data_IF_928594873880
#
_entry.id   IF_928594873880
#
_cell.length_a   1.000
_cell.length_b   1.000
_cell.length_c   1.000
_cell.angle_alpha   90.00
_cell.angle_beta   90.00
_cell.angle_gamma   90.00
#
_symmetry.space_group_name_H-M   'P 1'
#
loop_
_entity.id
_entity.type
_entity.pdbx_description
1 polymer ?
#
# COMPACT_ATOMS: atom_id res chain seq x y z
N UNK A 1 -37.60 38.02 -52.33
CA UNK A 1 -38.87 38.02 -52.65
C UNK A 1 -39.11 36.77 -52.43
N UNK A 2 -39.50 36.79 -50.38
CA UNK A 2 -40.22 35.26 -50.47
C UNK A 2 -41.37 35.20 -51.10
N UNK A 3 -41.86 33.90 -51.83
CA UNK A 3 -43.45 33.46 -51.80
C UNK A 3 -43.64 32.11 -51.03
N UNK A 4 -44.37 31.98 -50.23
CA UNK A 4 -44.67 30.65 -49.55
C UNK A 4 -46.17 30.09 -50.03
N UNK A 5 -46.57 28.63 -49.74
CA UNK A 5 -48.05 28.11 -49.47
C UNK A 5 -48.12 26.99 -50.10
N UNK A 6 -48.65 25.73 -49.90
CA UNK A 6 -49.33 25.25 -48.85
C UNK A 6 -49.41 23.51 -49.00
N UNK A 7 -48.99 22.67 -48.40
CA UNK A 7 -49.88 21.18 -48.41
C UNK A 7 -49.19 20.17 -47.55
N UNK A 8 -49.24 19.56 -46.04
CA UNK A 8 -50.79 19.27 -45.48
C UNK A 8 -50.47 17.75 -45.66
N UNK A 9 -50.06 17.53 -44.26
CA UNK A 9 -50.31 15.95 -43.67
C UNK A 9 -49.87 15.69 -42.32
N UNK A 10 -50.89 16.10 -41.39
CA UNK A 10 -50.63 15.26 -39.97
C UNK A 10 -51.30 13.89 -39.80
N UNK A 11 -50.56 12.53 -38.91
CA UNK A 11 -51.47 12.79 -37.49
C UNK A 11 -50.18 12.19 -36.79
N UNK A 12 -50.55 12.92 -35.06
CA UNK A 12 -51.28 13.03 -34.09
C UNK A 12 -50.90 11.70 -33.14
N UNK A 13 -49.96 12.24 -32.04
CA UNK A 13 -49.74 11.71 -30.57
C UNK A 13 -48.52 10.81 -30.54
N UNK A 14 -48.08 10.75 -29.72
CA UNK A 14 -47.94 10.59 -27.69
C UNK A 14 -47.24 11.54 -27.46
N UNK A 15 -47.26 11.87 -26.64
CA UNK A 15 -47.07 12.32 -25.17
C UNK A 15 -47.11 11.57 -24.25
N UNK A 16 -46.26 10.58 -23.31
CA UNK A 16 -46.42 10.00 -22.05
C UNK A 16 -45.70 10.86 -20.94
N UNK A 17 -46.33 11.75 -20.23
CA UNK A 17 -45.91 11.84 -19.40
C UNK A 17 -46.11 10.67 -17.92
N UNK A 18 -44.87 10.17 -17.72
CA UNK A 18 -45.06 9.59 -16.32
C UNK A 18 -43.80 9.56 -15.46
N UNK A 19 -44.21 10.93 -14.26
CA UNK A 19 -44.31 10.76 -12.69
C UNK A 19 -44.50 9.99 -12.04
N UNK A 20 -43.44 8.90 -11.49
CA UNK A 20 -43.97 8.46 -10.08
C UNK A 20 -43.03 7.97 -9.34
N UNK A 21 -42.36 8.68 -7.99
CA UNK A 21 -42.07 8.68 -6.92
C UNK A 21 -40.78 7.87 -6.59
N UNK A 22 -40.20 8.70 -5.63
CA UNK A 22 -38.86 8.17 -5.06
C UNK A 22 -39.83 7.16 -3.96
N UNK A 23 -38.71 6.08 -3.71
CA UNK A 23 -38.70 5.03 -2.59
C UNK A 23 -37.62 5.01 -2.16
N UNK A 24 -37.19 5.78 -0.95
CA UNK A 24 -36.02 5.32 -0.32
C UNK A 24 -36.11 4.53 0.20
N UNK A 25 -34.92 3.35 -0.52
CA UNK A 25 -33.88 2.56 0.60
C UNK A 25 -32.89 2.76 0.72
N UNK A 26 -32.42 3.30 2.19
CA UNK A 26 -31.42 3.27 2.97
C UNK A 26 -31.16 2.08 2.96
N UNK A 27 -30.22 1.14 2.27
CA UNK A 27 -28.96 0.32 2.61
C UNK A 27 -28.02 0.39 2.16
N UNK A 28 -27.04 1.08 3.56
CA UNK A 28 -26.23 1.20 3.92
C UNK A 28 -25.85 -0.07 3.53
N UNK A 29 -25.03 -0.25 2.65
CA UNK A 29 -23.87 -1.18 2.67
C UNK A 29 -22.54 -0.55 3.07
N UNK A 30 -22.44 -1.34 3.86
CA UNK A 30 -20.80 -0.74 4.51
C UNK A 30 -19.90 -0.11 3.26
N UNK A 31 -19.51 0.95 3.08
CA UNK A 31 -18.27 0.87 1.97
C UNK A 31 -17.05 0.02 2.22
N UNK A 32 -16.61 -0.55 2.06
CA UNK A 32 -15.53 -1.48 2.52
C UNK A 32 -14.50 -0.99 0.98
N UNK A 33 -14.31 -0.19 0.48
CA UNK A 33 -13.08 0.78 0.22
C UNK A 33 -12.20 0.99 1.64
N UNK A 34 -10.49 0.87 1.19
CA UNK A 34 -9.92 0.58 2.21
C UNK A 34 -9.11 -0.57 2.93
N UNK A 35 -8.38 -1.39 2.51
CA UNK A 35 -7.49 -0.89 4.19
C UNK A 35 -5.75 -0.66 3.40
N UNK A 36 -5.43 0.72 3.81
CA UNK A 36 -3.97 1.08 4.60
C UNK A 36 -3.48 -0.04 5.35
N UNK A 37 -2.41 -0.34 5.35
CA UNK A 37 -1.72 -1.14 6.06
C UNK A 37 -1.87 -0.07 7.88
N UNK A 38 -2.36 -1.17 8.98
CA UNK A 38 -3.09 -0.13 9.29
C UNK A 38 -3.89 -0.98 10.37
N UNK A 39 -5.00 -0.68 11.05
CA UNK A 39 -6.04 -1.55 11.76
C UNK A 39 -7.35 -2.14 11.23
N UNK A 40 -7.51 -2.93 11.57
CA UNK A 40 -8.78 -3.72 10.85
C UNK A 40 -9.99 -3.97 11.78
N UNK A 41 -10.41 -3.23 12.13
CA UNK A 41 -11.55 -3.79 13.13
C UNK A 41 -12.88 -4.24 12.56
N UNK A 42 -13.36 -5.34 12.97
CA UNK A 42 -14.56 -6.19 12.37
C UNK A 42 -14.25 -6.86 11.14
N UNK A 43 -12.78 -7.42 11.27
CA UNK A 43 -11.91 -8.00 10.41
C UNK A 43 -11.40 -9.09 10.65
N UNK A 44 -11.46 -10.51 10.40
CA UNK A 44 -10.62 -11.74 10.95
C UNK A 44 -9.79 -12.11 9.26
N UNK A 45 -8.79 -12.21 9.52
CA UNK A 45 -7.83 -12.60 8.83
C UNK A 45 -7.15 -13.94 8.57
N UNK A 46 -7.99 -14.90 7.72
CA UNK A 46 -8.03 -16.60 7.76
C UNK A 46 -6.92 -16.99 7.61
N UNK A 47 -6.13 -17.89 7.84
CA UNK A 47 -5.44 -18.78 7.36
C UNK A 47 -3.57 -18.00 7.45
N UNK A 48 -2.89 -18.44 7.08
CA UNK A 48 -1.16 -17.71 6.93
C UNK A 48 -0.69 -18.14 8.55
N UNK A 49 -1.49 -18.69 9.51
CA UNK A 49 -1.04 -18.72 10.90
C UNK A 49 0.14 -19.61 11.13
N UNK A 50 1.29 -18.71 12.03
CA UNK A 50 2.43 -19.85 11.73
C UNK A 50 3.07 -19.67 13.24
N UNK A 51 2.24 -19.23 13.88
CA UNK A 51 3.00 -18.90 15.91
C UNK A 51 1.10 -17.89 16.35
N UNK A 52 1.28 -18.14 17.83
CA UNK A 52 0.32 -17.48 18.49
C UNK A 52 0.32 -17.37 19.90
N UNK A 53 -0.01 -16.93 20.33
CA UNK A 53 0.16 -16.65 22.31
C UNK A 53 -0.81 -15.79 22.54
N UNK A 54 -1.64 -16.11 23.96
CA UNK A 54 -2.65 -15.69 24.70
C UNK A 54 -1.99 -13.63 24.87
N UNK A 55 -2.82 -13.04 24.16
CA UNK A 55 -2.55 -11.82 24.76
C UNK A 55 -3.48 -11.15 26.16
N UNK A 56 -1.85 -11.25 26.97
CA UNK A 56 -3.26 -11.21 28.11
C UNK A 56 -2.75 -9.58 29.14
N UNK A 57 -2.11 -8.36 28.22
CA UNK A 57 -2.12 -7.00 29.01
C UNK A 57 -3.11 -6.38 29.13
N UNK A 58 -3.28 -5.05 30.01
CA UNK A 58 -4.46 -4.27 30.06
C UNK A 58 -4.66 -3.48 28.30
N UNK A 59 -3.64 -4.20 27.26
CA UNK A 59 -4.06 -3.77 25.87
C UNK A 59 -3.71 -4.55 24.82
N UNK A 60 -4.56 -5.87 24.81
CA UNK A 60 -4.06 -6.90 24.09
C UNK A 60 -3.95 -6.61 22.41
N UNK A 61 -4.75 -5.53 22.66
CA UNK A 61 -4.82 -5.41 20.66
C UNK A 61 -3.30 -4.38 20.60
N UNK A 62 -2.88 -3.62 21.22
CA UNK A 62 -1.55 -3.26 21.19
C UNK A 62 -0.18 -4.25 21.42
N UNK A 63 -0.51 -5.28 22.29
CA UNK A 63 0.50 -6.22 22.65
C UNK A 63 0.39 -6.75 21.27
N UNK A 64 -0.68 -7.75 20.34
CA UNK A 64 -0.48 -7.72 19.12
C UNK A 64 0.38 -7.52 18.20
N UNK A 65 -0.46 -6.51 18.02
CA UNK A 65 0.16 -5.56 17.43
C UNK A 65 1.39 -5.52 16.74
N UNK A 66 2.53 -5.12 18.21
CA UNK A 66 3.61 -4.84 18.78
C UNK A 66 4.65 -6.33 18.48
N UNK A 67 3.99 -7.29 18.79
CA UNK A 67 4.42 -8.99 18.80
C UNK A 67 4.74 -8.81 17.18
N UNK A 68 3.48 -8.71 15.67
CA UNK A 68 3.73 -8.95 14.69
C UNK A 68 4.69 -7.50 14.25
N UNK A 69 4.90 -6.22 14.81
CA UNK A 69 5.69 -5.63 14.10
C UNK A 69 7.87 -6.01 14.64
N UNK A 70 7.70 -6.95 15.71
CA UNK A 70 8.81 -7.03 16.43
C UNK A 70 9.59 -8.50 15.64
N UNK A 71 7.86 -9.06 14.82
CA UNK A 71 8.70 -10.72 14.35
C UNK A 71 8.71 -10.39 12.81
N UNK A 72 9.79 -10.51 12.33
CA UNK A 72 10.08 -10.28 10.68
C UNK A 72 9.79 -11.27 9.96
N UNK A 73 8.99 -12.47 9.98
CA UNK A 73 8.31 -12.98 9.54
C UNK A 73 6.87 -12.68 9.54
N UNK A 74 6.57 -11.73 10.39
CA UNK A 74 4.78 -11.50 10.32
C UNK A 74 4.73 -10.62 9.78
N UNK A 75 3.53 -10.66 8.78
CA UNK A 75 3.12 -9.58 7.86
C UNK A 75 1.08 -9.37 8.22
N UNK A 76 0.78 -10.20 8.74
CA UNK A 76 -0.69 -9.75 9.37
C UNK A 76 -0.72 -10.21 11.08
N UNK A 77 -1.91 -9.89 11.49
CA UNK A 77 -1.86 -10.46 12.98
C UNK A 77 -3.77 -10.40 12.97
N UNK A 78 -4.63 -11.24 13.60
CA UNK A 78 -5.63 -11.54 14.25
C UNK A 78 -5.86 -11.51 15.65
N UNK A 79 -5.82 -10.66 16.58
CA UNK A 79 -6.25 -10.79 17.77
C UNK A 79 -8.32 -11.42 17.81
N UNK A 80 -8.14 -12.70 18.09
CA UNK A 80 -9.35 -13.14 18.46
C UNK A 80 -9.31 -12.79 20.17
N UNK A 81 -11.42 -12.55 20.24
CA UNK A 81 -11.78 -11.93 21.55
C UNK A 81 -11.57 -13.19 22.55
N UNK A 82 -11.24 -12.46 24.02
CA UNK A 82 -11.65 -13.55 24.99
C UNK A 82 -13.00 -14.12 24.76
N UNK A 83 -13.37 -16.07 25.62
CA UNK A 83 -14.15 -16.34 25.36
C UNK A 83 -14.39 -17.41 24.17
N UNK A 84 -13.48 -16.90 22.85
CA UNK A 84 -13.76 -17.18 22.00
C UNK A 84 -13.00 -18.90 21.92
N UNK A 85 -11.51 -18.37 21.98
CA UNK A 85 -10.38 -19.53 22.23
C UNK A 85 -10.02 -19.76 23.61
N UNK A 86 -10.24 -19.16 24.77
CA UNK A 86 -10.05 -19.21 25.93
C UNK A 86 -10.15 -18.15 26.58
N UNK A 87 -9.77 -18.02 28.43
CA UNK A 87 -10.79 -17.11 28.83
C UNK A 87 -10.02 -15.58 28.35
N UNK A 88 -8.48 -15.18 28.12
CA UNK A 88 -7.97 -14.25 27.53
C UNK A 88 -8.28 -13.95 25.96
N UNK A 89 -7.97 -13.14 25.39
CA UNK A 89 -7.65 -13.03 23.31
C UNK A 89 -6.61 -13.50 23.49
N UNK A 90 -6.43 -14.31 22.48
CA UNK A 90 -5.11 -14.92 21.38
C UNK A 90 -4.95 -14.32 20.19
N UNK A 91 -3.84 -13.85 19.95
CA UNK A 91 -3.58 -12.80 19.19
C UNK A 91 -2.59 -14.47 18.20
N UNK A 92 -3.27 -14.24 16.82
CA UNK A 92 -1.93 -15.11 15.92
C UNK A 92 -1.40 -13.82 14.89
N UNK A 93 -0.44 -14.46 14.89
CA UNK A 93 0.63 -14.18 14.06
C UNK A 93 0.55 -14.83 12.47
N UNK A 94 0.96 -14.47 10.94
CA UNK A 94 0.57 -14.45 10.06
C UNK A 94 1.89 -14.16 9.34
N UNK A 95 2.22 -15.18 8.28
CA UNK A 95 3.07 -14.68 7.11
C UNK A 95 2.50 -14.10 5.54
N UNK A 96 2.09 -15.23 5.02
CA UNK A 96 1.43 -15.35 3.59
C UNK A 96 -0.03 -16.13 3.54
N UNK A 97 -0.42 -16.20 2.61
CA UNK A 97 -1.42 -16.61 2.50
C UNK A 97 -2.69 -17.15 3.18
N UNK A 98 -3.14 -15.27 4.21
CA UNK A 98 -4.31 -15.54 4.92
C UNK A 98 -5.65 -14.88 3.80
N UNK A 99 -6.62 -15.12 3.64
CA UNK A 99 -7.66 -14.22 3.43
C UNK A 99 -8.50 -13.16 4.32
N UNK A 100 -8.79 -12.25 3.92
CA UNK A 100 -9.66 -11.00 4.75
C UNK A 100 -10.91 -11.28 4.44
N UNK A 101 -11.66 -11.68 5.37
CA UNK A 101 -13.13 -11.90 5.94
C UNK A 101 -13.55 -11.10 7.05
N UNK A 102 -14.72 -9.97 6.62
CA UNK A 102 -15.63 -9.26 7.55
C UNK A 102 -16.22 -10.08 8.70
N UNK A 103 -15.78 -10.22 9.86
CA UNK A 103 -16.09 -10.43 10.89
C UNK A 103 -15.95 -9.35 12.25
N UNK A 104 -17.39 -9.33 12.36
CA UNK A 104 -17.57 -7.71 13.55
C UNK A 104 -16.96 -7.95 15.41
N UNK A 105 -16.71 -9.20 15.01
CA UNK A 105 -16.25 -9.91 16.64
C UNK A 105 -14.49 -9.91 16.34
N UNK A 106 -13.65 -9.72 15.13
CA UNK A 106 -12.37 -9.94 15.36
C UNK A 106 -11.89 -8.39 15.35
N UNK A 107 -10.51 -8.02 15.56
CA UNK A 107 -9.69 -7.46 15.15
C UNK A 107 -8.25 -8.02 14.63
N UNK A 108 -8.05 -7.41 13.19
CA UNK A 108 -7.13 -7.51 12.62
C UNK A 108 -5.82 -6.72 12.35
N UNK A 109 -4.95 -6.77 11.84
CA UNK A 109 -3.94 -5.64 11.91
C UNK A 109 -2.79 -6.00 10.60
N UNK A 110 -2.86 -5.32 9.67
CA UNK A 110 -2.10 -5.43 8.24
C UNK A 110 -0.33 -4.85 8.34
N UNK A 111 0.44 -5.34 8.55
CA UNK A 111 1.74 -4.58 8.85
C UNK A 111 2.08 -3.66 7.56
N UNK A 112 2.75 -2.93 7.68
CA UNK A 112 3.24 -1.98 6.15
C UNK A 112 4.32 -2.32 6.29
N UNK A 113 4.18 -2.47 4.92
CA UNK A 113 4.99 -2.79 3.67
C UNK A 113 6.26 -2.50 3.59
N UNK A 114 6.89 -1.41 4.38
CA UNK A 114 8.24 -0.57 4.47
C UNK A 114 8.85 -0.82 5.73
N UNK A 115 8.19 -2.15 6.66
CA UNK A 115 9.05 -2.21 7.49
C UNK A 115 9.97 -2.99 7.26
N UNK A 116 10.71 -3.67 6.28
CA UNK A 116 12.00 -3.63 5.87
C UNK A 116 12.53 -2.69 5.29
N UNK A 117 13.87 -2.07 6.16
CA UNK A 117 14.64 -1.27 5.32
C UNK A 117 14.92 -2.20 4.14
N UNK A 118 15.91 -1.16 3.22
CA UNK A 118 16.60 -2.16 1.94
C UNK A 118 17.97 -2.01 2.56
N UNK A 119 18.45 -2.75 2.77
CA UNK A 119 19.60 -3.55 2.57
C UNK A 119 20.70 -2.86 2.00
N UNK A 120 22.19 -2.47 2.59
CA UNK A 120 23.22 -1.78 1.68
C UNK A 120 23.18 -0.48 0.72
N UNK A 121 22.03 -0.06 1.26
CA UNK A 121 21.32 1.32 0.45
C UNK A 121 21.17 2.57 1.59
N UNK A 122 22.07 3.15 1.11
CA UNK A 122 21.93 5.05 1.53
C UNK A 122 20.93 5.78 0.40
N UNK A 123 20.25 6.63 1.15
CA UNK A 123 19.46 7.73 0.31
C UNK A 123 20.15 9.34 0.83
N UNK A 124 21.08 9.11 0.44
CA UNK A 124 21.99 10.58 0.46
C UNK A 124 21.57 11.62 0.48
N UNK A 125 21.70 12.42 1.23
CA UNK A 125 21.13 14.47 1.99
C UNK A 125 19.92 14.10 2.31
N UNK A 126 18.74 15.20 2.54
CA UNK A 126 17.85 15.35 3.28
C UNK A 126 17.65 15.39 4.56
N UNK A 127 18.78 14.49 4.57
CA UNK A 127 19.12 14.27 6.63
C UNK A 127 18.41 16.17 7.16
N UNK A 128 18.13 16.08 8.37
CA UNK A 128 17.97 17.13 9.02
C UNK A 128 17.89 16.90 10.60
N UNK A 129 18.00 15.40 11.11
CA UNK A 129 18.34 14.98 12.70
C UNK A 129 18.79 13.72 12.58
N UNK A 130 19.89 13.70 13.38
CA UNK A 130 20.48 12.43 13.67
C UNK A 130 20.18 11.33 14.79
N UNK A 131 20.06 10.56 15.28
CA UNK A 131 20.35 9.54 16.70
C UNK A 131 21.06 8.47 16.74
N UNK A 132 22.03 8.12 17.65
CA UNK A 132 23.23 7.30 18.21
C UNK A 132 22.42 6.35 18.31
N UNK A 133 22.56 5.26 18.09
CA UNK A 133 22.05 3.77 18.85
C UNK A 133 23.45 3.23 19.78
N UNK A 134 23.47 3.39 20.57
CA UNK A 134 24.30 3.05 21.85
C UNK A 134 23.65 1.86 22.52
N UNK A 135 22.97 1.18 22.42
CA UNK A 135 22.33 0.02 22.48
C UNK A 135 22.30 -0.66 21.73
N UNK A 136 23.18 -2.08 21.26
CA UNK A 136 23.09 -2.84 20.71
C UNK A 136 21.57 -3.26 19.57
N UNK A 137 20.64 -3.41 20.50
CA UNK A 137 19.12 -4.00 20.64
C UNK A 137 18.56 -2.82 19.67
N UNK A 138 18.69 -1.55 19.54
CA UNK A 138 18.09 -0.42 18.60
C UNK A 138 18.42 -0.46 17.35
N UNK A 139 18.28 -0.72 16.32
CA UNK A 139 17.87 -0.78 14.65
C UNK A 139 17.44 -0.55 14.03
N UNK A 140 17.43 -1.26 12.84
CA UNK A 140 16.37 -0.46 11.82
C UNK A 140 15.02 0.05 12.10
N UNK A 141 14.36 -1.01 12.84
CA UNK A 141 13.13 -0.85 13.65
C UNK A 141 13.46 0.93 14.38
N UNK A 142 13.88 0.86 15.40
CA UNK A 142 13.76 2.18 16.10
C UNK A 142 14.09 3.42 15.29
N UNK A 143 15.15 3.51 14.32
CA UNK A 143 15.06 4.24 13.61
C UNK A 143 13.99 4.95 12.58
N UNK A 144 13.19 4.00 12.20
CA UNK A 144 11.82 3.94 11.77
C UNK A 144 10.89 4.72 12.23
N UNK A 145 10.76 3.87 13.37
CA UNK A 145 9.93 4.55 15.55
C UNK A 145 9.73 5.80 15.15
N UNK A 146 11.25 6.71 15.17
CA UNK A 146 11.89 8.14 15.25
C UNK A 146 11.21 9.12 14.11
N UNK A 147 11.44 8.25 13.09
CA UNK A 147 11.13 8.78 11.41
C UNK A 147 9.41 8.93 11.71
N UNK A 148 8.87 7.78 12.10
CA UNK A 148 7.16 8.30 12.22
C UNK A 148 6.39 8.97 13.03
N UNK A 149 7.38 9.21 13.97
CA UNK A 149 6.91 10.27 15.27
C UNK A 149 6.89 11.36 14.98
N UNK A 150 8.45 11.72 13.74
CA UNK A 150 7.94 12.65 13.22
C UNK A 150 7.81 13.49 12.32
N UNK A 151 6.21 14.03 12.12
CA UNK A 151 5.77 14.84 10.89
C UNK A 151 6.72 15.09 9.59
N UNK A 152 7.75 15.67 10.04
CA UNK A 152 8.95 16.07 8.93
C UNK A 152 9.35 15.11 8.29
N UNK A 153 9.62 13.69 8.54
CA UNK A 153 10.61 12.69 8.14
C UNK A 153 9.94 12.20 7.01
N UNK A 154 10.12 12.35 5.97
CA UNK A 154 9.77 10.99 4.35
C UNK A 154 10.82 9.95 4.70
N UNK A 155 11.93 9.85 4.86
CA UNK A 155 12.72 8.65 4.78
C UNK A 155 13.93 8.73 5.43
N UNK A 156 14.70 7.33 6.21
CA UNK A 156 15.64 7.26 7.04
C UNK A 156 16.37 6.38 6.33
N UNK A 157 17.70 6.51 6.83
CA UNK A 157 18.98 5.51 6.73
C UNK A 157 19.11 5.26 8.08
N UNK A 158 19.68 4.22 8.51
CA UNK A 158 20.25 3.34 9.44
C UNK A 158 21.82 3.32 8.91
N UNK A 159 22.92 3.55 9.57
CA UNK A 159 24.25 3.26 9.67
C UNK A 159 24.95 2.26 10.50
N UNK A 160 25.23 0.96 9.96
CA UNK A 160 25.73 -0.02 11.24
C UNK A 160 26.68 0.69 12.14
N UNK A 161 26.37 0.01 13.53
CA UNK A 161 27.45 0.68 14.06
C UNK A 161 29.08 -0.11 13.77
N UNK A 162 29.79 1.02 14.26
CA UNK A 162 31.42 0.90 14.02
C UNK A 162 31.70 1.72 12.50
N UNK A 163 30.98 2.23 11.85
CA UNK A 163 30.59 3.04 10.37
C UNK A 163 31.00 4.31 10.52
N UNK A 164 29.97 4.97 11.29
CA UNK A 164 30.05 6.29 11.78
C UNK A 164 30.61 6.69 13.12
N UNK A 165 30.18 6.02 14.14
CA UNK A 165 30.11 6.08 15.79
C UNK A 165 29.73 4.43 16.21
N UNK A 166 30.46 4.45 17.57
CA UNK A 166 30.19 3.34 17.95
C UNK A 166 28.75 2.80 18.19
N UNK A 167 27.68 3.07 18.45
CA UNK A 167 26.64 3.10 17.87
C UNK A 167 25.92 3.39 16.74
N UNK A 168 24.78 2.35 16.27
CA UNK A 168 24.32 2.64 15.02
C UNK A 168 23.97 4.14 14.59
N UNK A 169 24.08 4.32 13.59
CA UNK A 169 23.43 5.93 13.18
C UNK A 169 22.35 6.17 13.03
N UNK A 170 20.93 6.01 12.98
CA UNK A 170 20.08 7.02 12.59
C UNK A 170 20.10 8.37 11.84
N UNK A 171 19.79 8.53 10.77
CA UNK A 171 19.36 9.45 9.98
C UNK A 171 18.04 9.82 9.06
N UNK A 172 17.09 10.72 9.95
CA UNK A 172 15.93 11.18 9.44
C UNK A 172 16.12 12.49 8.37
N UNK A 173 14.95 12.04 7.38
CA UNK A 173 15.24 12.82 6.05
C UNK A 173 14.11 13.32 5.84
N UNK A 174 14.31 14.54 5.40
CA UNK A 174 13.14 15.52 5.34
C UNK A 174 12.52 15.26 3.39
N UNK A 175 13.07 14.94 2.79
CA UNK A 175 12.79 14.78 1.65
C UNK A 175 13.21 13.05 1.26
N UNK A 176 13.10 12.75 0.06
CA UNK A 176 13.66 11.48 -0.31
C UNK A 176 14.43 11.25 -1.50
N UNK A 177 15.63 11.22 -1.04
CA UNK A 177 16.71 11.32 -1.78
C UNK A 177 16.67 9.71 -2.88
N UNK A 178 17.31 9.96 -3.95
CA UNK A 178 17.32 8.30 -5.18
C UNK A 178 18.37 7.69 -4.12
N UNK A 179 18.18 6.42 -4.33
CA UNK A 179 19.06 5.09 -3.26
C UNK A 179 19.99 5.16 -4.42
N UNK A 180 21.32 4.69 -2.92
CA UNK A 180 22.40 4.63 -3.77
C UNK A 180 23.17 3.34 -3.09
N UNK A 181 24.21 2.06 -3.42
CA UNK A 181 24.66 0.92 -2.93
C UNK A 181 25.58 1.86 -1.69
N UNK A 182 25.33 1.30 -0.42
CA UNK A 182 26.06 1.56 0.40
C UNK A 182 26.46 0.82 1.49
N UNK A 183 27.11 -0.56 1.35
CA UNK A 183 27.31 -1.71 2.28
C UNK A 183 27.68 -1.41 3.85
N UNK A 184 26.48 -1.85 4.32
CA UNK A 184 26.31 -1.47 6.03
C UNK A 184 24.99 -0.24 6.38
N UNK A 185 24.60 -0.01 5.12
CA UNK A 185 23.38 1.27 5.49
C UNK A 185 21.98 0.37 5.13
N UNK A 186 20.95 1.14 5.75
CA UNK A 186 20.06 0.23 5.41
C UNK A 186 18.53 1.75 5.52
N UNK A 187 18.42 1.65 4.11
CA UNK A 187 17.07 2.67 3.82
C UNK A 187 15.89 2.43 3.77
N UNK A 188 14.69 3.12 4.51
CA UNK A 188 13.52 3.54 4.75
C UNK A 188 13.37 4.22 4.11
N UNK A 189 11.45 4.18 3.91
CA UNK A 189 10.63 5.12 3.54
C UNK A 189 9.03 5.47 4.27
N UNK A 190 8.93 6.72 4.45
CA UNK A 190 7.51 6.51 5.10
C UNK A 190 6.42 7.03 3.72
N UNK A 191 6.15 5.80 3.06
CA UNK A 191 5.12 6.15 1.71
C UNK A 191 4.05 7.29 2.02
N UNK A 192 3.73 7.02 3.34
CA UNK A 192 2.03 8.14 3.08
C UNK A 192 2.06 9.52 3.77
N UNK A 193 3.95 9.69 3.63
CA UNK A 193 4.37 11.45 3.53
C UNK A 193 5.49 11.51 1.92
N UNK A 194 5.08 10.47 1.18
CA UNK A 194 5.79 11.33 -0.11
C UNK A 194 4.94 12.12 -1.17
N UNK A 195 5.30 12.98 -1.49
CA UNK A 195 4.63 13.76 -3.02
C UNK A 195 5.34 13.18 -3.85
N UNK A 196 5.02 12.45 -4.90
CA UNK A 196 5.07 11.98 -5.73
C UNK A 196 5.60 13.24 -6.98
N UNK A 197 5.69 14.21 -6.95
CA UNK A 197 6.07 15.41 -7.73
C UNK A 197 7.37 15.51 -8.66
N UNK A 198 7.40 14.71 -9.71
CA UNK A 198 8.60 14.60 -10.61
C UNK A 198 9.63 14.39 -9.84
N UNK A 199 10.73 13.50 -10.57
CA UNK A 199 11.45 12.71 -10.56
C UNK A 199 12.00 12.00 -11.55
N UNK A 200 12.73 12.83 -12.91
CA UNK A 200 13.35 12.51 -13.76
C UNK A 200 14.30 11.18 -13.81
N UNK A 201 14.43 9.78 -13.40
CA UNK A 201 15.66 8.95 -13.88
C UNK A 201 14.99 8.44 -14.79
N UNK A 202 15.93 8.68 -16.31
CA UNK A 202 15.82 8.39 -17.62
C UNK A 202 16.10 7.00 -17.98
N UNK A 203 14.89 6.14 -16.80
CA UNK A 203 13.90 4.77 -17.15
C UNK A 203 13.38 5.48 -18.50
N UNK A 204 13.79 4.84 -19.62
CA UNK A 204 12.73 4.86 -20.62
C UNK A 204 11.35 3.78 -20.30
N UNK A 205 10.20 3.91 -20.78
CA UNK A 205 8.99 3.19 -20.31
C UNK A 205 8.54 2.82 -21.88
N UNK A 206 8.40 1.51 -21.79
CA UNK A 206 7.21 1.00 -23.07
C UNK A 206 6.08 0.81 -22.79
N UNK A 207 5.23 1.63 -23.01
CA UNK A 207 3.93 1.53 -22.67
C UNK A 207 2.96 0.96 -23.55
N UNK A 208 2.27 -0.40 -22.33
CA UNK A 208 1.32 -0.97 -23.39
C UNK A 208 0.01 -0.75 -22.57
N UNK A 209 -1.04 0.07 -23.81
CA UNK A 209 -2.43 0.41 -22.96
C UNK A 209 -3.23 -0.88 -23.44
N UNK A 210 -4.33 -0.88 -22.42
CA UNK A 210 -5.13 -2.55 -22.93
C UNK A 210 -4.76 -3.42 -22.40
N UNK A 211 -3.42 -4.07 -21.86
CA UNK A 211 -2.31 -5.02 -21.82
C UNK A 211 -1.97 -5.29 -20.06
N UNK A 212 -1.95 -7.00 -19.92
CA UNK A 212 -1.70 -7.45 -18.40
C UNK A 212 -0.52 -7.97 -18.64
N UNK A 213 -0.16 -7.80 -18.05
CA UNK A 213 1.84 -8.34 -18.07
C UNK A 213 1.09 -9.85 -16.59
N UNK A 214 0.45 -11.29 -16.57
CA UNK A 214 0.52 -11.83 -15.45
C UNK A 214 1.71 -12.08 -14.69
N UNK A 215 1.64 -12.23 -13.68
CA UNK A 215 2.68 -12.74 -12.44
C UNK A 215 3.70 -11.95 -12.23
N UNK A 216 4.96 -12.87 -11.94
CA UNK A 216 5.98 -11.62 -11.42
C UNK A 216 6.15 -10.65 -11.13
N UNK A 217 4.88 -10.41 -9.79
CA UNK A 217 4.35 -9.34 -9.19
C UNK A 217 5.36 -9.71 -7.35
N UNK A 218 5.91 -8.57 -7.19
CA UNK A 218 7.06 -8.67 -6.07
C UNK A 218 6.19 -7.47 -4.77
N UNK A 219 5.62 -6.83 -5.33
CA UNK A 219 5.13 -5.60 -4.91
C UNK A 219 4.00 -4.94 -5.18
N UNK A 220 3.06 -4.52 -4.59
CA UNK A 220 1.50 -3.75 -5.11
C UNK A 220 1.10 -3.03 -4.03
N UNK A 221 -0.02 -1.81 -4.92
CA UNK A 221 -0.12 -0.65 -3.96
C UNK A 221 -1.59 0.13 -5.33
N UNK A 222 -2.63 0.67 -4.31
CA UNK A 222 -3.57 1.60 -4.81
C UNK A 222 -3.12 2.89 -4.99
N UNK A 223 -3.51 3.19 -6.24
CA UNK A 223 -3.40 4.71 -6.89
C UNK A 223 -4.25 5.55 -6.57
N UNK A 224 -4.09 6.43 -5.79
CA UNK A 224 -5.37 7.31 -5.33
C UNK A 224 -5.57 8.33 -6.63
N UNK A 225 -4.45 8.26 -7.22
CA UNK A 225 -4.79 9.75 -8.73
C UNK A 225 -5.61 9.09 -9.57
N UNK A 226 -5.80 7.67 -9.79
CA UNK A 226 -6.07 6.73 -10.77
C UNK A 226 -5.30 6.46 -11.93
N UNK A 227 -3.78 7.41 -11.95
CA UNK A 227 -3.05 7.79 -12.96
C UNK A 227 -2.45 6.50 -13.08
N UNK A 228 -1.99 5.08 -13.80
CA UNK A 228 -1.09 4.48 -14.35
C UNK A 228 0.18 5.14 -13.97
N UNK A 229 0.44 6.21 -14.26
CA UNK A 229 1.60 6.63 -14.06
C UNK A 229 2.73 6.53 -12.93
N UNK A 230 1.34 6.50 -11.70
CA UNK A 230 2.07 6.54 -10.55
C UNK A 230 2.61 4.99 -10.71
N UNK A 231 2.02 4.13 -11.08
CA UNK A 231 2.92 2.47 -11.04
C UNK A 231 4.35 2.87 -12.17
N UNK A 232 4.34 3.84 -12.97
CA UNK A 232 5.66 3.85 -13.64
C UNK A 232 6.54 4.51 -12.92
N UNK A 233 6.10 5.74 -11.75
CA UNK A 233 7.14 6.49 -11.29
C UNK A 233 7.48 5.63 -10.03
N UNK A 234 7.20 4.73 -9.19
CA UNK A 234 7.16 4.19 -8.23
C UNK A 234 8.77 2.88 -9.04
N UNK A 235 7.74 1.99 -10.10
CA UNK A 235 8.75 1.14 -10.77
C UNK A 235 10.06 1.49 -11.59
N UNK A 236 9.63 3.27 -11.84
CA UNK A 236 11.03 3.63 -12.42
C UNK A 236 11.97 3.74 -11.32
N UNK A 237 12.12 3.65 -10.61
CA UNK A 237 12.53 4.11 -8.81
C UNK A 237 13.41 3.12 -8.20
N UNK A 238 12.94 1.78 -8.97
CA UNK A 238 13.37 0.23 -8.22
C UNK A 238 13.88 -0.03 -8.88
N UNK A 239 15.18 -0.26 -8.67
CA UNK A 239 16.28 -1.26 -9.37
C UNK A 239 16.26 -2.70 -10.37
N UNK A 240 15.44 -3.15 -9.06
CA UNK A 240 14.27 -4.97 -9.13
C UNK A 240 13.10 -4.88 -9.62
N UNK A 241 12.28 -3.69 -10.40
CA UNK A 241 11.49 -3.36 -11.15
C UNK A 241 11.41 -3.31 -12.37
N UNK A 242 11.28 -4.29 -12.65
CA UNK A 242 11.29 -4.40 -14.43
C UNK A 242 9.90 -4.06 -15.63
N UNK A 243 8.77 -4.37 -14.79
CA UNK A 243 7.62 -4.16 -15.24
C UNK A 243 6.71 -3.98 -14.15
N UNK A 244 5.11 -2.99 -14.85
CA UNK A 244 4.11 -2.88 -13.83
C UNK A 244 2.93 -3.19 -14.67
N UNK A 245 1.84 -3.60 -13.83
CA UNK A 245 0.56 -3.55 -14.50
C UNK A 245 -0.13 -2.95 -13.78
N UNK A 246 -0.59 -1.39 -13.72
CA UNK A 246 -1.96 -0.61 -13.17
C UNK A 246 -3.50 -1.74 -13.92
N UNK A 247 -4.08 -1.79 -12.81
CA UNK A 247 -5.53 -1.98 -12.95
C UNK A 247 -6.44 -1.01 -12.66
N UNK A 248 -7.53 -0.68 -13.96
CA UNK A 248 -8.07 0.73 -13.72
C UNK A 248 -8.86 0.27 -12.38
N UNK A 249 -9.73 1.59 -11.81
CA UNK A 249 -10.56 1.57 -10.52
C UNK A 249 -11.86 0.78 -10.72
N UNK A 250 -12.66 0.25 -9.80
CA UNK A 250 -13.62 -0.46 -9.77
C UNK A 250 -13.58 -1.74 -10.24
N UNK A 251 -12.15 -2.45 -10.22
CA UNK A 251 -11.72 -3.57 -10.56
C UNK A 251 -11.04 -4.46 -9.40
N UNK A 252 -10.42 -4.03 -9.05
CA UNK A 252 -9.42 -4.31 -7.97
C UNK A 252 -9.58 -3.63 -6.45
N UNK A 253 -10.26 -2.23 -6.63
CA UNK A 253 -10.64 -1.42 -5.76
C UNK A 253 -11.52 -0.32 -6.14
N UNK A 254 -11.71 0.49 -5.34
CA UNK A 254 -12.28 2.13 -5.45
C UNK A 254 -10.79 2.86 -6.31
N UNK A 255 -9.63 2.51 -6.10
CA UNK A 255 -8.82 3.61 -6.77
C UNK A 255 -8.16 2.49 -7.83
N UNK A 256 -7.43 2.77 -8.39
CA UNK A 256 -6.34 2.08 -9.79
C UNK A 256 -5.42 1.29 -8.56
N UNK A 257 -5.47 0.14 -9.33
CA UNK A 257 -4.43 -0.87 -8.49
C UNK A 257 -3.11 -0.94 -9.31
N UNK A 258 -1.83 -0.75 -8.80
CA UNK A 258 -0.64 -1.08 -9.34
C UNK A 258 0.53 -2.57 -8.67
N UNK A 259 0.52 -3.40 -10.02
CA UNK A 259 1.49 -4.27 -9.34
C UNK A 259 2.64 -4.59 -10.34
N UNK A 260 4.00 -4.02 -9.22
CA UNK A 260 5.24 -3.87 -9.11
C UNK A 260 6.03 -5.88 -9.98
N UNK A 261 6.66 -5.26 -10.91
CA UNK A 261 7.09 -6.75 -11.60
C UNK A 261 8.77 -7.01 -11.37
N UNK A 262 9.03 -7.99 -11.06
CA UNK A 262 10.70 -8.31 -11.11
C UNK A 262 11.00 -8.80 -12.37
N UNK A 263 9.74 -8.80 -13.45
CA UNK A 263 10.53 -8.97 -14.80
C UNK A 263 9.25 -9.26 -15.73
N UNK A 264 8.93 -9.27 -17.02
CA UNK A 264 7.96 -9.03 -18.14
C UNK A 264 7.60 -10.36 -18.98
N UNK A 265 6.05 -10.83 -18.54
CA UNK A 265 5.40 -11.69 -18.74
C UNK A 265 5.05 -11.58 -19.91
N UNK A 266 4.26 -12.87 -20.73
CA UNK A 266 3.70 -12.68 -21.88
C UNK A 266 2.57 -11.88 -21.67
N UNK A 267 2.31 -10.89 -22.49
CA UNK A 267 1.27 -9.64 -23.18
C UNK A 267 -0.13 -10.70 -23.39
N UNK A 268 -0.96 -9.80 -21.99
CA UNK A 268 -2.33 -10.84 -22.55
C UNK A 268 -3.41 -9.36 -22.27
N UNK A 269 -4.06 -9.37 -23.69
CA UNK A 269 -4.67 -8.42 -24.17
C UNK A 269 -6.00 -8.43 -22.60
N UNK A 270 -6.05 -6.71 -22.62
CA UNK A 270 -6.79 -6.87 -21.23
C UNK A 270 -7.50 -5.31 -21.15
N UNK A 271 -8.81 -5.24 -21.63
CA UNK A 271 -8.80 -3.54 -21.79
C UNK A 271 -9.40 -2.46 -20.33
N UNK A 272 -8.93 -3.03 -19.19
CA UNK A 272 -8.87 -2.60 -17.91
C UNK A 272 -7.74 -2.14 -17.34
N UNK A 273 -6.88 -2.49 -17.81
CA UNK A 273 -5.45 -2.56 -17.81
C UNK A 273 -4.00 -1.85 -18.69
N UNK A 274 -3.43 -0.93 -17.78
CA UNK A 274 -2.05 -0.23 -18.31
C UNK A 274 -0.81 -1.14 -18.15
N UNK A 275 -0.09 -1.66 -18.50
CA UNK A 275 1.26 -2.16 -18.57
C UNK A 275 2.44 -1.63 -19.03
N UNK A 276 3.71 -1.35 -18.28
CA UNK A 276 4.68 -0.73 -18.53
C UNK A 276 5.96 -1.46 -18.71
N UNK A 277 6.65 -1.49 -19.18
CA UNK A 277 8.35 -1.92 -19.37
C UNK A 277 8.83 -0.94 -19.05
N UNK A 278 10.01 -0.99 -17.91
CA UNK A 278 10.97 -0.23 -17.49
C UNK A 278 12.25 -0.87 -18.19
N UNK A 279 12.86 -0.01 -19.00
CA UNK A 279 14.21 0.08 -19.68
C UNK A 279 15.87 0.81 -19.08
#
# INVERSE_FOLDING_TARGET
>A
MSNRLLSSSTPIRLILLLSALALSALTASPAWSQGHAGDWPGHNFLGGDYRHFPATSFAPHDECRNACMADPKCRAATLVPAFVQGLTPVCWLKDSDFNIVADSSMNSWLKPAYSTAVSNENRLGGDYHSIEFTNPQHGVTECRTYCEQDPRCTAFTLVDAGLQAAGAMCWLKETTPAASMAPGCHSGLVYERQSFTGGSSTASEVFLPNVNLPGMDYADFDVASNDYRDCYAVCAQDPGCRAYTYVRPGLQGAFGHCWLKTGVSAQVADSNTASGIIR
#
